data_IF_842927127493
#
_entry.id   IF_842927127493
#
_cell.length_a   1.000
_cell.length_b   1.000
_cell.length_c   1.000
_cell.angle_alpha   90.00
_cell.angle_beta   90.00
_cell.angle_gamma   90.00
#
_symmetry.space_group_name_H-M   'P 1'
#
loop_
_entity.id
_entity.type
_entity.pdbx_description
1 polymer ?
#
# COMPACT_ATOMS: atom_id res chain seq x y z
N UNK A 1 -37.66 -0.73 -3.31
CA UNK A 1 -37.43 0.86 -3.05
C UNK A 1 -35.96 0.28 -4.50
N UNK A 2 -35.66 1.20 -5.05
CA UNK A 2 -34.23 0.81 -5.94
C UNK A 2 -33.38 1.10 -4.71
N UNK A 3 -32.18 -0.24 -5.36
CA UNK A 3 -31.01 -0.38 -4.44
C UNK A 3 -30.06 0.04 -5.13
N UNK A 4 -29.92 1.21 -4.56
CA UNK A 4 -28.69 2.58 -5.01
C UNK A 4 -27.11 1.29 -5.19
N UNK A 5 -26.80 1.19 -6.42
CA UNK A 5 -25.79 0.47 -6.27
C UNK A 5 -24.55 0.94 -5.78
N UNK A 6 -23.71 0.39 -5.19
CA UNK A 6 -22.14 0.28 -4.43
C UNK A 6 -21.45 0.54 -5.21
N UNK A 7 -20.52 1.37 -5.74
CA UNK A 7 -19.51 1.63 -6.42
C UNK A 7 -18.35 1.73 -5.75
N UNK A 8 -17.42 0.50 -6.13
CA UNK A 8 -16.41 -0.22 -5.40
C UNK A 8 -15.25 0.06 -5.99
N UNK A 9 -14.17 0.87 -5.82
CA UNK A 9 -12.53 1.12 -6.42
C UNK A 9 -11.49 0.86 -5.05
N UNK A 10 -10.27 0.10 -5.59
CA UNK A 10 -9.30 -0.56 -5.03
C UNK A 10 -8.22 0.28 -5.50
N UNK A 11 -7.12 0.40 -4.42
CA UNK A 11 -5.91 1.54 -5.02
C UNK A 11 -5.43 0.55 -5.21
N UNK A 12 -5.07 -0.83 -5.57
CA UNK A 12 -4.52 -1.33 -6.67
C UNK A 12 -4.27 -2.97 -6.56
N UNK A 13 -4.13 -4.17 -7.60
CA UNK A 13 -4.29 -4.83 -8.20
C UNK A 13 -2.99 -5.57 -7.17
N UNK A 14 -3.20 -6.25 -5.80
CA UNK A 14 -2.29 -7.44 -4.95
C UNK A 14 -3.13 -8.27 -4.38
N UNK A 15 -2.22 -9.38 -4.56
CA UNK A 15 -2.74 -10.27 -3.73
C UNK A 15 -2.61 -10.29 -2.02
N UNK A 16 -2.40 -9.05 -1.67
CA UNK A 16 -2.64 -8.17 -0.41
C UNK A 16 -3.94 -7.91 -0.07
N UNK A 17 -4.36 -7.27 -1.20
CA UNK A 17 -5.55 -6.94 -1.54
C UNK A 17 -6.56 -7.78 -2.23
N UNK A 18 -6.85 -8.68 -1.66
CA UNK A 18 -7.23 -10.00 -2.01
C UNK A 18 -8.93 -9.63 -1.51
N UNK A 19 -8.81 -9.40 -0.02
CA UNK A 19 -10.34 -9.79 0.68
C UNK A 19 -11.19 -8.64 0.03
N UNK A 20 -11.23 -7.59 -0.41
CA UNK A 20 -12.60 -6.62 -0.85
C UNK A 20 -12.89 -7.11 -2.06
N UNK A 21 -11.67 -7.88 -3.21
CA UNK A 21 -11.77 -8.32 -4.57
C UNK A 21 -12.57 -9.18 -4.47
N UNK A 22 -12.42 -10.03 -3.69
CA UNK A 22 -13.18 -11.77 -2.91
C UNK A 22 -14.39 -11.11 -2.81
N UNK A 23 -15.08 -10.35 -1.92
CA UNK A 23 -16.25 -9.89 -1.38
C UNK A 23 -17.00 -9.56 -2.61
N UNK A 24 -16.21 -8.59 -3.62
CA UNK A 24 -16.99 -8.09 -4.73
C UNK A 24 -17.30 -9.36 -5.33
N UNK A 25 -16.27 -10.36 -5.78
CA UNK A 25 -16.03 -11.43 -7.03
C UNK A 25 -16.95 -13.09 -6.24
N UNK A 26 -16.92 -13.34 -5.29
CA UNK A 26 -17.55 -14.02 -4.65
C UNK A 26 -19.30 -14.04 -4.44
N UNK A 27 -19.52 -12.64 -4.60
CA UNK A 27 -21.15 -12.21 -4.52
C UNK A 27 -21.63 -12.45 -2.83
N UNK A 28 -20.54 -12.11 -2.50
CA UNK A 28 -21.05 -11.88 -0.78
C UNK A 28 -22.02 -10.73 -0.29
N UNK A 29 -21.46 -9.40 -1.52
CA UNK A 29 -22.59 -8.35 -1.26
C UNK A 29 -23.87 -8.63 -1.51
N UNK A 30 -24.15 -9.64 -2.81
CA UNK A 30 -25.21 -10.08 -3.11
C UNK A 30 -26.15 -10.60 -2.31
N UNK A 31 -25.22 -11.92 -1.67
CA UNK A 31 -26.05 -12.17 -0.55
C UNK A 31 -26.38 -11.60 0.58
N UNK A 32 -26.35 -10.47 0.76
CA UNK A 32 -26.40 -9.54 1.98
C UNK A 32 -27.20 -8.41 1.03
N UNK A 33 -27.86 -9.10 -0.01
CA UNK A 33 -28.92 -7.82 -0.46
C UNK A 33 -28.71 -6.24 -1.12
N UNK A 34 -27.00 -6.68 -1.00
CA UNK A 34 -26.53 -5.32 -1.68
C UNK A 34 -25.88 -5.55 -3.01
N UNK A 35 -26.45 -4.49 -3.94
CA UNK A 35 -26.31 -4.49 -5.39
C UNK A 35 -24.93 -3.83 -5.40
N UNK A 36 -23.69 -4.15 -6.11
CA UNK A 36 -22.70 -3.64 -5.98
C UNK A 36 -21.68 -3.77 -7.64
N UNK A 37 -21.42 -2.29 -7.86
CA UNK A 37 -20.16 -2.16 -8.85
C UNK A 37 -18.34 -1.30 -8.58
N UNK A 38 -17.98 -2.87 -9.03
CA UNK A 38 -16.61 -2.63 -9.22
C UNK A 38 -16.08 -1.71 -10.40
N UNK A 39 -15.72 -0.96 -10.01
CA UNK A 39 -15.08 0.44 -10.65
C UNK A 39 -13.38 -0.27 -11.32
N UNK A 40 -12.65 -1.07 -10.40
CA UNK A 40 -11.54 -1.15 -11.00
C UNK A 40 -10.76 -0.66 -10.18
N UNK A 41 -8.83 -0.23 -10.61
CA UNK A 41 -8.44 0.34 -9.71
C UNK A 41 -8.45 1.98 -9.70
N UNK A 42 -8.42 3.04 -8.51
CA UNK A 42 -7.97 3.95 -8.90
C UNK A 42 -7.03 4.82 -9.94
N UNK A 43 -7.56 5.44 -10.44
CA UNK A 43 -7.30 6.28 -11.72
C UNK A 43 -5.94 7.03 -11.13
N UNK A 44 -4.99 6.57 -12.02
CA UNK A 44 -3.46 7.40 -11.72
C UNK A 44 -3.48 9.08 -11.70
N UNK A 45 -3.25 9.40 -10.37
CA UNK A 45 -3.12 10.83 -10.10
C UNK A 45 -4.20 11.37 -9.11
N UNK A 46 -5.32 10.42 -9.82
CA UNK A 46 -6.81 10.71 -8.24
C UNK A 46 -6.73 10.22 -6.88
N UNK A 47 -6.88 10.89 -5.79
CA UNK A 47 -7.15 10.55 -4.79
C UNK A 47 -8.46 9.49 -4.54
N UNK A 48 -8.38 9.05 -3.23
CA UNK A 48 -9.65 8.43 -3.20
C UNK A 48 -10.86 9.25 -2.04
N UNK A 49 -9.89 10.11 -1.40
CA UNK A 49 -10.85 11.43 -0.84
C UNK A 49 -11.92 12.16 -2.53
N UNK A 50 -10.92 12.46 -2.93
CA UNK A 50 -11.55 13.12 -4.25
C UNK A 50 -12.55 12.33 -5.17
N UNK A 51 -12.55 10.90 -5.16
CA UNK A 51 -13.33 9.80 -6.05
C UNK A 51 -14.71 9.88 -5.12
N UNK A 52 -14.76 9.97 -3.59
CA UNK A 52 -15.57 9.76 -2.74
C UNK A 52 -16.33 11.31 -3.06
N UNK A 53 -15.84 12.52 -2.75
CA UNK A 53 -16.55 13.81 -3.38
C UNK A 53 -17.19 14.41 -3.96
N UNK A 54 -16.68 13.66 -5.25
CA UNK A 54 -17.29 13.34 -6.15
C UNK A 54 -18.37 13.13 -6.79
N UNK A 55 -18.24 11.81 -5.88
CA UNK A 55 -19.73 11.17 -5.61
C UNK A 55 -19.20 9.85 -7.62
N UNK A 56 -18.07 9.49 -7.27
CA UNK A 56 -17.33 8.75 -8.48
C UNK A 56 -17.84 7.33 -8.05
N UNK A 57 -17.15 7.41 -6.50
CA UNK A 57 -17.24 6.02 -5.71
C UNK A 57 -17.90 6.23 -4.14
N UNK A 58 -18.74 5.10 -3.99
CA UNK A 58 -19.52 5.14 -3.00
C UNK A 58 -17.94 4.56 -1.71
N UNK A 59 -17.42 3.66 -1.88
CA UNK A 59 -16.06 2.87 -0.97
C UNK A 59 -15.04 2.55 -2.09
N UNK A 60 -13.72 3.28 -1.22
CA UNK A 60 -12.35 3.02 -1.85
C UNK A 60 -11.40 2.41 -0.92
N UNK A 61 -11.01 1.32 -1.30
CA UNK A 61 -9.80 0.78 -0.44
C UNK A 61 -8.74 1.86 0.03
N UNK A 62 -8.40 2.02 0.98
CA UNK A 62 -7.16 3.24 1.36
C UNK A 62 -6.82 2.75 2.53
N UNK A 63 -5.13 3.02 2.38
CA UNK A 63 -4.60 3.13 4.02
C UNK A 63 -5.23 4.51 4.70
N UNK A 64 -5.09 3.89 6.16
CA UNK A 64 -5.85 4.93 6.95
C UNK A 64 -4.61 6.47 6.82
N UNK A 65 -3.36 6.08 6.40
CA UNK A 65 -2.16 7.35 6.16
C UNK A 65 -3.08 8.12 5.17
N UNK A 66 -3.61 7.99 4.44
CA UNK A 66 -3.94 8.67 3.01
C UNK A 66 -4.46 9.81 3.56
N UNK A 67 -5.06 9.94 4.66
CA UNK A 67 -5.69 11.00 5.32
C UNK A 67 -4.44 11.89 6.45
N UNK A 68 -3.44 11.47 6.71
CA UNK A 68 -2.69 11.96 7.58
C UNK A 68 -2.36 13.40 7.32
N UNK A 69 -1.69 13.90 5.75
CA UNK A 69 -1.18 15.26 5.48
C UNK A 69 -2.35 15.88 5.31
N UNK A 70 -3.77 15.41 5.11
CA UNK A 70 -4.60 16.20 4.85
C UNK A 70 -5.10 16.71 5.88
N UNK A 71 -5.40 15.83 7.35
CA UNK A 71 -5.09 16.20 9.13
C UNK A 71 -4.50 17.11 9.16
N UNK A 72 -2.90 17.18 9.04
CA UNK A 72 -2.02 17.93 9.29
C UNK A 72 -1.85 19.28 9.12
N UNK A 73 -2.67 19.37 7.56
CA UNK A 73 -3.23 20.76 7.09
C UNK A 73 -4.50 21.62 7.67
N UNK A 74 -5.11 20.64 8.60
CA UNK A 74 -6.16 21.09 9.12
C UNK A 74 -7.36 20.86 8.26
N UNK A 75 -7.16 19.68 7.22
CA UNK A 75 -8.25 19.85 6.22
C UNK A 75 -9.63 18.68 6.83
N UNK A 76 -11.41 19.59 6.71
CA UNK A 76 -11.87 18.84 7.48
C UNK A 76 -12.72 18.02 6.67
N UNK A 77 -13.83 17.24 6.58
CA UNK A 77 -14.05 16.07 5.88
C UNK A 77 -13.66 15.28 5.13
N UNK A 78 -12.51 14.46 5.57
CA UNK A 78 -11.49 13.45 5.11
C UNK A 78 -12.61 12.02 5.31
N UNK A 79 -12.30 11.09 4.17
CA UNK A 79 -13.24 9.77 4.39
C UNK A 79 -12.94 8.88 5.50
N UNK A 80 -14.04 8.31 5.94
CA UNK A 80 -14.24 7.57 6.95
C UNK A 80 -13.95 6.23 6.64
N UNK A 81 -12.60 5.68 7.93
CA UNK A 81 -12.48 4.42 7.13
C UNK A 81 -12.87 3.56 8.23
N UNK A 82 -14.11 2.71 7.87
CA UNK A 82 -14.80 1.54 8.64
C UNK A 82 -14.93 0.06 8.93
N UNK A 83 -14.00 -0.18 7.58
CA UNK A 83 -13.73 -1.73 7.74
C UNK A 83 -12.08 -1.79 7.49
N UNK A 84 -11.19 -2.90 8.56
CA UNK A 84 -10.11 -3.19 8.74
C UNK A 84 -10.35 -4.38 7.83
N UNK A 85 -9.63 -4.53 6.51
CA UNK A 85 -9.30 -5.57 5.56
C UNK A 85 -7.79 -6.26 5.66
N UNK A 86 -6.51 -5.35 6.59
CA UNK A 86 -5.60 -5.98 6.57
C UNK A 86 -5.13 -5.72 7.80
N UNK A 87 -4.22 -6.11 8.30
CA UNK A 87 -3.77 -6.40 9.54
C UNK A 87 -2.41 -5.90 9.77
N UNK A 88 -1.58 -6.29 8.84
CA UNK A 88 0.61 -6.23 8.65
C UNK A 88 0.53 -5.71 7.21
N UNK A 89 1.65 -4.94 7.22
CA UNK A 89 2.50 -4.84 5.56
C UNK A 89 2.62 -5.69 5.04
N UNK A 90 2.19 -5.95 3.82
CA UNK A 90 2.47 -6.46 2.51
C UNK A 90 4.16 -6.17 2.04
N UNK A 91 4.75 -6.08 2.23
CA UNK A 91 5.87 -5.36 1.72
C UNK A 91 6.62 -6.26 2.39
N UNK A 92 7.71 -6.98 1.32
CA UNK A 92 8.43 -7.99 1.42
C UNK A 92 10.24 -7.66 1.19
N UNK A 93 10.95 -7.84 2.31
CA UNK A 93 12.28 -7.45 1.86
C UNK A 93 12.93 -8.80 1.29
N UNK A 94 13.76 -8.26 0.28
CA UNK A 94 13.75 -9.59 -0.61
C UNK A 94 15.73 -9.18 -0.63
N UNK A 95 16.76 -10.31 -0.58
CA UNK A 95 18.17 -10.50 -0.80
C UNK A 95 18.57 -11.00 -1.85
N UNK A 96 19.50 -10.17 -2.69
CA UNK A 96 19.81 -10.68 -3.81
C UNK A 96 20.55 -11.87 -3.66
N UNK A 97 21.05 -12.64 -3.16
CA UNK A 97 21.69 -13.42 -2.86
C UNK A 97 20.90 -14.31 -1.60
N UNK A 98 20.74 -15.81 -1.71
CA UNK A 98 20.59 -16.82 -0.22
C UNK A 98 20.63 -16.20 0.69
N UNK A 99 20.31 -15.72 1.98
CA UNK A 99 21.14 -15.17 3.09
C UNK A 99 20.71 -16.15 4.32
N UNK A 100 20.76 -17.43 4.15
CA UNK A 100 20.54 -18.47 5.45
C UNK A 100 20.95 -17.44 7.00
N UNK A 101 20.69 -17.40 8.28
CA UNK A 101 20.45 -16.70 8.94
C UNK A 101 21.01 -15.10 9.22
N UNK A 102 19.92 -14.39 7.86
CA UNK A 102 19.47 -13.12 8.14
C UNK A 102 19.02 -12.64 9.04
N UNK A 103 19.87 -11.43 9.53
CA UNK A 103 19.37 -10.46 10.85
C UNK A 103 19.05 -9.39 10.15
N UNK A 104 18.36 -8.26 10.24
CA UNK A 104 17.67 -6.56 10.23
C UNK A 104 19.09 -6.17 10.18
N UNK A 105 20.50 -6.17 10.94
CA UNK A 105 21.61 -5.56 11.51
C UNK A 105 22.66 -6.24 9.80
N UNK A 106 22.45 -6.73 8.99
CA UNK A 106 22.74 -7.06 7.60
C UNK A 106 22.19 -6.46 6.67
N UNK A 107 21.56 -5.27 6.85
CA UNK A 107 21.10 -4.55 6.30
C UNK A 107 22.32 -3.03 6.23
N UNK A 108 23.05 -3.03 7.46
CA UNK A 108 23.78 -1.78 7.70
C UNK A 108 25.24 -2.06 7.11
N UNK A 109 25.69 -0.85 6.04
CA UNK A 109 26.81 -0.92 4.93
C UNK A 109 26.11 -1.28 3.69
N UNK A 110 24.96 -1.81 3.37
CA UNK A 110 24.42 -2.54 2.19
C UNK A 110 23.88 -1.37 1.58
N UNK A 111 23.69 -1.77 0.27
CA UNK A 111 22.53 -0.92 -0.79
C UNK A 111 21.16 -2.06 -0.82
N UNK A 112 20.33 -0.60 -0.30
CA UNK A 112 18.81 -0.63 -0.25
C UNK A 112 17.91 -0.30 -1.39
N UNK A 113 17.41 -0.80 -2.27
CA UNK A 113 16.42 -0.42 -2.97
C UNK A 113 14.79 -0.43 -2.29
N UNK A 114 14.48 0.82 -1.87
CA UNK A 114 13.21 0.99 -1.11
C UNK A 114 12.06 1.46 -2.03
N UNK A 115 11.03 1.33 -1.52
CA UNK A 115 9.94 2.24 -2.05
C UNK A 115 9.78 3.59 -1.42
N UNK A 116 10.28 5.03 -1.57
CA UNK A 116 9.86 5.98 -1.33
C UNK A 116 8.42 6.65 -1.03
N UNK A 117 7.48 5.73 -1.14
CA UNK A 117 6.03 6.28 -1.15
C UNK A 117 5.81 6.50 1.10
N UNK A 118 5.14 7.34 0.52
CA UNK A 118 4.89 7.66 2.61
C UNK A 118 4.93 6.52 3.11
N UNK A 119 3.95 5.54 3.45
CA UNK A 119 3.74 4.89 4.46
C UNK A 119 4.36 3.39 4.46
N UNK A 120 4.90 2.80 3.09
CA UNK A 120 5.73 2.33 3.04
C UNK A 120 7.25 1.81 3.44
N UNK A 121 7.90 3.50 3.18
CA UNK A 121 9.49 4.14 3.80
C UNK A 121 8.89 3.98 5.55
N UNK A 122 7.91 4.45 5.87
CA UNK A 122 7.70 4.89 7.33
C UNK A 122 7.55 3.68 8.23
N UNK A 123 7.04 2.80 7.56
CA UNK A 123 6.72 1.25 8.09
C UNK A 123 8.64 0.21 7.99
N UNK A 124 8.87 0.78 7.03
CA UNK A 124 10.43 -0.06 6.49
C UNK A 124 11.13 0.86 7.88
N UNK A 125 11.04 1.78 8.11
CA UNK A 125 11.99 2.61 8.88
C UNK A 125 11.45 2.01 10.01
N UNK A 126 10.33 2.15 10.62
CA UNK A 126 9.90 1.70 11.96
C UNK A 126 9.99 0.37 12.52
N UNK A 127 10.11 -0.78 11.54
CA UNK A 127 10.67 -2.11 11.62
C UNK A 127 11.91 -2.14 11.75
N UNK A 128 12.97 -1.24 11.04
CA UNK A 128 14.68 -1.37 11.38
C UNK A 128 14.59 -0.65 13.04
N UNK A 129 14.02 0.10 13.20
CA UNK A 129 14.18 0.65 14.67
C UNK A 129 13.97 -0.18 15.90
N UNK A 130 12.77 -0.97 15.31
CA UNK A 130 12.46 -1.96 16.38
C UNK A 130 13.31 -3.50 16.86
N UNK A 131 14.19 -3.62 15.03
CA UNK A 131 14.69 -4.52 15.20
C UNK A 131 16.53 -3.88 15.61
N UNK A 132 16.59 -2.65 16.17
CA UNK A 132 17.89 -1.95 16.83
C UNK A 132 18.68 -1.65 15.31
N UNK A 133 18.33 -1.73 14.26
CA UNK A 133 18.88 -1.61 12.87
C UNK A 133 18.70 -0.10 12.70
N UNK A 134 20.32 0.32 12.25
CA UNK A 134 20.47 2.01 12.37
C UNK A 134 20.47 2.38 10.82
N UNK A 135 19.12 3.44 10.21
CA UNK A 135 18.65 3.30 8.73
C UNK A 135 20.07 4.71 8.33
N UNK A 136 20.83 5.54 9.02
CA UNK A 136 21.97 6.25 8.65
C UNK A 136 22.93 5.59 7.94
N UNK A 137 23.12 4.45 8.76
CA UNK A 137 24.00 2.86 8.19
C UNK A 137 23.41 2.62 6.68
N UNK A 138 22.73 1.93 6.19
CA UNK A 138 22.02 2.16 5.11
C UNK A 138 22.23 2.55 3.85
N UNK A 139 22.43 2.37 2.77
CA UNK A 139 22.68 2.84 1.67
C UNK A 139 21.46 2.71 0.75
N UNK A 140 20.98 3.74 1.11
CA UNK A 140 19.28 3.74 0.29
C UNK A 140 19.03 4.58 -0.85
N UNK A 141 18.53 3.93 -1.86
CA UNK A 141 18.53 4.37 -3.25
C UNK A 141 17.18 4.10 -3.76
N UNK A 142 16.66 5.27 -4.24
CA UNK A 142 15.37 5.70 -4.70
C UNK A 142 15.58 5.78 -6.21
N UNK A 143 15.06 4.50 -6.66
CA UNK A 143 14.99 4.36 -8.09
C UNK A 143 14.03 4.72 -9.11
N UNK A 144 12.65 5.13 -8.10
CA UNK A 144 11.45 5.65 -8.63
C UNK A 144 10.50 4.92 -8.48
N UNK A 145 9.20 4.51 -9.62
CA UNK A 145 8.34 3.93 -9.67
C UNK A 145 8.77 2.03 -9.09
N UNK A 146 7.77 1.42 -8.77
CA UNK A 146 7.97 -0.14 -8.28
C UNK A 146 8.09 -0.93 -9.52
N UNK A 147 8.06 -0.58 -11.05
CA UNK A 147 8.62 -0.71 -11.80
C UNK A 147 10.24 -0.52 -11.93
N UNK A 148 10.35 0.94 -11.78
CA UNK A 148 11.82 1.02 -12.11
C UNK A 148 13.07 0.84 -11.06
N UNK A 149 12.19 0.25 -9.88
CA UNK A 149 12.77 -0.35 -8.60
C UNK A 149 12.69 -1.99 -8.64
N UNK A 150 11.90 -2.58 -9.35
CA UNK A 150 11.91 -3.71 -9.93
C UNK A 150 13.49 -4.32 -11.18
N UNK A 151 13.35 -2.92 -11.97
CA UNK A 151 14.64 -3.13 -12.95
C UNK A 151 15.67 -2.82 -12.47
N UNK A 152 16.14 -2.18 -11.71
CA UNK A 152 17.32 -1.64 -10.68
C UNK A 152 17.22 -2.87 -10.23
N UNK A 153 16.98 -3.46 -9.29
CA UNK A 153 16.93 -4.70 -8.16
C UNK A 153 17.27 -5.76 -9.51
N UNK A 154 16.80 -6.17 -10.53
CA UNK A 154 17.42 -6.81 -11.57
C UNK A 154 18.31 -6.80 -11.97
N UNK A 155 18.59 -5.20 -12.41
CA UNK A 155 19.95 -4.58 -12.89
C UNK A 155 21.49 -4.48 -12.44
N UNK A 156 21.42 -5.22 -11.15
CA UNK A 156 22.52 -5.69 -10.00
C UNK A 156 22.67 -4.52 -9.06
N UNK A 157 21.61 -3.05 -9.01
CA UNK A 157 22.19 -2.11 -8.59
C UNK A 157 21.50 -2.29 -6.99
N UNK A 158 21.33 -3.24 -6.35
CA UNK A 158 20.93 -3.33 -4.53
C UNK A 158 21.25 -4.49 -4.22
N UNK A 159 21.71 -4.67 -2.95
CA UNK A 159 22.27 -5.82 -2.42
C UNK A 159 20.85 -6.41 -1.87
N UNK A 160 19.81 -5.30 -1.62
CA UNK A 160 18.31 -5.75 -1.05
C UNK A 160 17.50 -5.28 -1.87
N UNK A 161 15.90 -5.33 -1.73
CA UNK A 161 14.91 -4.27 -2.63
C UNK A 161 13.44 -5.30 -1.16
N UNK A 162 12.97 -3.65 -0.93
CA UNK A 162 12.07 -3.58 -0.80
C UNK A 162 10.52 -2.50 -1.56
#
# INVERSE_FOLDING_TARGET
MPTSVVRILVSRHSAFYSPLISAVAAGFLADEGLDAAYRGVLPKGRAAAEMLRAGEADVVQAAVSSSWSAMERGEANLPVHFAQINQRDGFFLASRHPEPGFTWKDLEGRTLLADHGGQPLYMLKYALRRQGTDWSRIDVVDAGSIEQIEAAFRAGRGDYVH
#
